data_IF_164635221627
#
_entry.id   IF_164635221627
#
_cell.length_a   1.000
_cell.length_b   1.000
_cell.length_c   1.000
_cell.angle_alpha   90.00
_cell.angle_beta   90.00
_cell.angle_gamma   90.00
#
_symmetry.space_group_name_H-M   'P 1'
#
loop_
_entity.id
_entity.type
_entity.pdbx_description
1 polymer ?
#
# COMPACT_ATOMS: atom_id res chain seq x y z
N UNK A 1 -0.64 17.71 8.46
CA UNK A 1 0.99 16.81 8.88
C UNK A 1 0.53 15.75 8.03
N UNK A 2 1.81 14.74 7.38
CA UNK A 2 1.81 13.77 6.79
C UNK A 2 1.12 12.81 7.75
N UNK A 3 -0.03 11.65 6.66
CA UNK A 3 0.01 10.30 7.29
C UNK A 3 0.72 9.44 7.99
N UNK A 4 1.01 8.31 8.59
CA UNK A 4 1.61 7.75 9.50
C UNK A 4 1.12 6.25 8.21
N UNK A 5 2.41 6.24 7.16
CA UNK A 5 2.43 5.09 6.62
C UNK A 5 3.03 3.67 6.78
N UNK A 6 2.02 2.88 7.12
CA UNK A 6 2.39 1.41 7.12
C UNK A 6 2.30 0.23 5.87
N UNK A 7 3.15 -0.19 5.27
CA UNK A 7 3.40 -0.85 4.41
C UNK A 7 3.38 -2.37 5.01
N UNK A 8 2.32 -3.03 3.98
CA UNK A 8 1.80 -4.52 4.39
C UNK A 8 2.13 -5.13 3.24
N UNK A 9 2.77 -5.94 3.50
CA UNK A 9 3.04 -7.05 2.31
C UNK A 9 3.31 -8.59 2.65
N UNK A 10 2.43 -9.66 2.21
CA UNK A 10 2.85 -11.10 1.72
C UNK A 10 3.68 -11.29 0.77
N UNK A 11 5.21 -12.32 0.84
CA UNK A 11 6.05 -12.29 0.44
C UNK A 11 6.96 -14.21 0.35
N UNK A 12 7.31 -14.44 -0.66
CA UNK A 12 7.29 -15.93 -0.70
C UNK A 12 8.59 -15.66 0.13
N UNK A 13 9.25 -17.14 0.43
CA UNK A 13 10.59 -17.00 1.30
C UNK A 13 11.85 -16.80 0.38
N UNK A 14 11.35 -16.35 -1.11
CA UNK A 14 12.43 -16.44 -1.65
C UNK A 14 12.25 -14.35 -2.40
N UNK A 15 11.35 -13.56 -1.40
CA UNK A 15 10.96 -12.41 -1.47
C UNK A 15 9.96 -12.02 -2.36
N UNK A 16 9.34 -13.20 -3.75
CA UNK A 16 8.47 -12.77 -4.33
C UNK A 16 7.12 -12.27 -3.90
N UNK A 17 6.10 -11.31 -4.44
CA UNK A 17 4.99 -10.90 -4.15
C UNK A 17 3.79 -11.74 -4.90
N UNK A 18 4.54 -12.10 -6.33
CA UNK A 18 4.01 -12.73 -7.70
C UNK A 18 4.79 -13.54 -8.61
N UNK A 19 3.79 -14.18 -9.31
CA UNK A 19 4.75 -14.42 -10.36
C UNK A 19 4.98 -13.85 -11.62
N UNK A 20 5.86 -14.25 -12.41
CA UNK A 20 6.42 -13.57 -13.31
C UNK A 20 5.38 -12.72 -14.13
N UNK A 21 4.02 -13.58 -14.09
CA UNK A 21 2.73 -13.53 -14.81
C UNK A 21 2.18 -12.10 -14.20
N UNK A 22 2.21 -11.90 -13.29
CA UNK A 22 1.99 -11.14 -12.39
C UNK A 22 0.04 -11.73 -11.90
N UNK A 23 0.32 -13.04 -11.63
CA UNK A 23 -1.02 -13.56 -11.37
C UNK A 23 -0.97 -13.64 -9.79
N UNK A 24 -2.15 -13.78 -9.25
CA UNK A 24 -2.32 -13.90 -7.44
C UNK A 24 -1.80 -15.05 -7.27
N UNK A 25 -1.04 -14.95 -6.11
CA UNK A 25 -0.36 -16.62 -5.67
C UNK A 25 -1.30 -16.10 -4.20
N UNK A 26 -1.51 -17.05 -3.45
CA UNK A 26 -2.15 -16.95 -2.10
C UNK A 26 -0.62 -17.57 -1.55
N UNK A 27 0.06 -16.52 -0.63
CA UNK A 27 0.98 -16.57 -0.30
C UNK A 27 1.08 -16.85 1.70
N UNK A 28 -0.08 -16.34 1.79
CA UNK A 28 -0.42 -16.33 3.24
C UNK A 28 -2.19 -17.27 3.55
N UNK A 29 -1.79 -17.57 4.83
CA UNK A 29 -3.04 -18.58 5.17
C UNK A 29 -4.08 -17.29 5.89
N UNK A 30 -5.12 -18.31 6.65
CA UNK A 30 -6.49 -17.42 7.44
C UNK A 30 -5.87 -16.55 8.21
N UNK A 31 -5.16 -17.00 9.62
CA UNK A 31 -4.54 -16.11 10.51
C UNK A 31 -4.11 -14.44 9.92
N UNK A 32 -3.54 -14.77 9.15
CA UNK A 32 -2.24 -13.99 8.29
C UNK A 32 -3.77 -13.09 7.73
N UNK A 33 -4.61 -13.36 7.01
CA UNK A 33 -6.20 -12.41 6.81
C UNK A 33 -6.61 -11.84 7.42
N UNK A 34 -7.03 -12.46 8.56
CA UNK A 34 -7.61 -11.88 9.78
C UNK A 34 -6.77 -10.77 10.34
N UNK A 35 -5.47 -10.87 10.95
CA UNK A 35 -4.43 -9.94 11.11
C UNK A 35 -4.61 -8.64 9.84
N UNK A 36 -4.58 -8.92 9.06
CA UNK A 36 -4.83 -7.80 7.82
C UNK A 36 -5.88 -6.88 7.62
N UNK A 37 -6.86 -7.68 8.18
CA UNK A 37 -8.33 -7.04 8.11
C UNK A 37 -8.55 -6.39 9.38
N UNK A 38 -7.91 -6.60 10.50
CA UNK A 38 -7.50 -6.28 12.07
C UNK A 38 -6.59 -4.56 11.38
N UNK A 39 -5.70 -5.40 11.19
CA UNK A 39 -5.17 -3.88 10.82
C UNK A 39 -5.45 -3.14 9.44
N UNK A 40 -6.11 -3.17 8.78
CA UNK A 40 -6.87 -2.17 7.68
C UNK A 40 -7.86 -1.56 8.32
N UNK A 41 -8.96 -2.23 9.54
CA UNK A 41 -9.65 -1.78 10.19
C UNK A 41 -9.33 -1.02 10.87
N UNK A 42 -7.98 -1.07 11.15
CA UNK A 42 -7.06 0.10 12.35
C UNK A 42 -6.57 1.44 11.49
N UNK A 43 -6.82 1.48 10.25
CA UNK A 43 -6.65 2.78 9.40
C UNK A 43 -7.56 3.38 8.87
N UNK A 44 -7.38 4.60 8.47
CA UNK A 44 -8.02 5.50 7.76
C UNK A 44 -8.23 5.68 6.34
N UNK A 45 -7.28 5.10 5.53
CA UNK A 45 -6.90 4.96 4.40
C UNK A 45 -6.11 3.48 4.00
N UNK A 46 -6.81 2.40 3.08
CA UNK A 46 -5.90 1.10 2.66
C UNK A 46 -5.58 1.89 1.23
N UNK A 47 -3.92 2.02 0.80
CA UNK A 47 -3.90 2.63 -0.66
C UNK A 47 -3.11 1.00 -1.43
N UNK A 48 -2.83 1.15 -2.85
CA UNK A 48 -2.40 0.59 -3.11
C UNK A 48 -2.10 1.50 -4.99
N UNK A 49 -1.11 0.87 -5.57
CA UNK A 49 -1.09 1.12 -6.66
C UNK A 49 -1.91 0.53 -8.21
N UNK A 50 -1.88 1.11 -9.05
CA UNK A 50 -2.89 0.87 -10.45
C UNK A 50 -2.15 -0.89 -10.77
N UNK A 51 -1.56 -1.02 -10.40
CA UNK A 51 -1.15 -2.16 -10.55
C UNK A 51 -1.34 -3.63 -10.09
N UNK A 52 -1.82 -3.15 -9.03
CA UNK A 52 -2.14 -4.36 -8.01
C UNK A 52 -3.89 -4.55 -8.43
N UNK A 53 -4.66 -3.09 -8.56
CA UNK A 53 -6.03 -3.23 -9.34
C UNK A 53 -6.15 -3.67 -10.55
N UNK A 54 -4.93 -3.85 -11.50
CA UNK A 54 -5.50 -4.25 -13.06
C UNK A 54 -5.26 -6.07 -12.62
N UNK A 55 -4.27 -6.19 -11.74
CA UNK A 55 -3.94 -7.91 -11.43
C UNK A 55 -5.00 -8.83 -10.53
N UNK A 56 -5.22 -7.93 -9.74
CA UNK A 56 -6.41 -8.46 -8.43
C UNK A 56 -7.15 -8.21 -8.05
N UNK A 57 -7.94 -6.56 -9.17
CA UNK A 57 -9.50 -6.25 -8.77
C UNK A 57 -9.77 -6.32 -7.37
N UNK A 58 -9.50 -5.84 -6.54
CA UNK A 58 -9.13 -5.63 -5.04
C UNK A 58 -10.29 -4.81 -4.65
N UNK A 59 -11.41 -5.17 -3.70
CA UNK A 59 -12.53 -4.13 -3.30
C UNK A 59 -11.51 -2.92 -1.99
N UNK A 60 -10.79 -3.45 -1.30
CA UNK A 60 -9.63 -2.93 -0.48
C UNK A 60 -10.63 -2.28 0.77
N UNK A 61 -11.83 -3.38 0.60
CA UNK A 61 -13.00 -3.07 2.11
C UNK A 61 -12.68 -4.05 3.01
N UNK A 62 -12.89 -3.49 4.45
CA UNK A 62 -13.09 -4.68 5.96
C UNK A 62 -14.02 -5.75 5.24
N UNK A 63 -13.80 -6.83 6.27
CA UNK A 63 -14.06 -8.17 5.46
C UNK A 63 -15.37 -8.72 6.93
N UNK A 64 -14.66 -8.87 7.96
CA UNK A 64 -15.02 -9.64 9.12
C UNK A 64 -15.57 -8.55 9.87
N UNK A 65 -17.27 -9.04 10.09
CA UNK A 65 -18.23 -8.38 11.19
C UNK A 65 -17.48 -7.73 12.76
N UNK A 66 -16.70 -8.67 12.97
CA UNK A 66 -16.13 -8.15 14.16
C UNK A 66 -15.02 -6.75 14.11
N UNK A 67 -14.31 -6.21 12.57
CA UNK A 67 -14.02 -5.46 12.51
C UNK A 67 -14.41 -4.15 12.17
N UNK A 68 -15.89 -4.65 11.58
CA UNK A 68 -16.75 -3.55 11.36
C UNK A 68 -17.60 -2.93 12.43
N UNK A 69 -17.86 -3.91 13.40
CA UNK A 69 -18.39 -3.23 14.94
C UNK A 69 -17.21 -2.44 15.38
N UNK A 70 -16.21 -3.64 15.31
CA UNK A 70 -14.60 -2.35 15.62
C UNK A 70 -14.63 -0.82 15.39
N UNK A 71 -14.79 -0.32 14.10
CA UNK A 71 -14.74 0.59 13.24
C UNK A 71 -15.95 1.44 13.41
N UNK A 72 -17.10 1.17 13.94
CA UNK A 72 -18.36 1.77 14.17
C UNK A 72 -18.36 2.47 15.52
N UNK A 73 -17.80 1.35 16.11
CA UNK A 73 -17.76 1.84 17.86
C UNK A 73 -16.74 3.11 17.95
N UNK A 74 -15.86 3.50 17.01
CA UNK A 74 -15.05 4.57 17.00
C UNK A 74 -16.20 5.55 16.44
N UNK A 75 -16.91 5.57 15.78
CA UNK A 75 -17.33 6.59 14.60
C UNK A 75 -17.17 6.36 13.22
N UNK A 76 -16.42 5.44 13.07
CA UNK A 76 -15.84 5.48 11.49
C UNK A 76 -16.57 4.73 10.75
N UNK A 77 -16.73 5.56 9.22
CA UNK A 77 -17.24 4.58 8.31
C UNK A 77 -17.17 3.02 8.37
N UNK A 78 -17.47 2.15 7.54
CA UNK A 78 -17.46 0.75 8.00
C UNK A 78 -16.17 0.33 6.76
N UNK A 79 -15.56 0.97 6.17
CA UNK A 79 -14.79 0.58 5.51
C UNK A 79 -13.35 1.97 5.65
N UNK A 80 -11.86 2.12 5.66
CA UNK A 80 -11.20 2.73 5.27
C UNK A 80 -11.68 3.65 3.70
N UNK A 81 -10.90 5.00 4.18
CA UNK A 81 -11.10 5.72 2.67
C UNK A 81 -9.97 4.60 1.67
N UNK A 82 -10.47 4.12 0.51
CA UNK A 82 -9.77 3.39 -0.62
C UNK A 82 -9.04 4.22 -1.28
N UNK A 83 -7.53 4.49 -1.92
CA UNK A 83 -6.77 5.02 -2.33
C UNK A 83 -6.02 4.46 -3.29
N UNK A 84 -6.01 4.91 -4.77
CA UNK A 84 -5.55 4.07 -5.46
C UNK A 84 -4.85 5.09 -6.55
N UNK A 85 -3.18 4.78 -6.52
CA UNK A 85 -2.12 5.67 -7.43
C UNK A 85 -2.27 4.79 -8.93
N UNK A 86 -2.60 5.75 -9.81
CA UNK A 86 -3.18 5.93 -11.06
C UNK A 86 -2.02 6.93 -12.09
N UNK A 87 -1.46 7.38 -12.14
CA UNK A 87 -0.72 8.52 -12.59
C UNK A 87 -1.65 8.76 -14.08
N UNK A 88 -2.13 7.78 -14.84
CA UNK A 88 -2.54 8.04 -16.43
C UNK A 88 -3.82 7.65 -16.32
N UNK A 89 -4.51 7.51 -15.25
CA UNK A 89 -6.14 6.92 -15.20
C UNK A 89 -6.26 5.94 -16.17
N UNK A 90 -5.62 4.68 -16.08
CA UNK A 90 -5.82 3.39 -16.30
C UNK A 90 -6.98 2.17 -15.09
N UNK A 91 -7.44 3.03 -14.47
CA UNK A 91 -8.30 2.27 -13.70
C UNK A 91 -9.60 1.87 -14.24
N UNK A 92 -9.90 0.58 -14.63
CA UNK A 92 -11.54 0.05 -15.41
C UNK A 92 -12.69 0.83 -14.38
N UNK A 93 -13.13 1.76 -15.29
CA UNK A 93 -14.28 2.22 -14.21
C UNK A 93 -15.36 1.04 -13.57
N UNK A 94 -15.28 -0.34 -14.09
CA UNK A 94 -16.23 -1.33 -13.52
C UNK A 94 -15.07 -2.15 -12.05
N UNK A 95 -14.09 -1.51 -12.08
CA UNK A 95 -13.02 -1.95 -10.59
C UNK A 95 -13.44 -2.16 -9.59
N UNK A 96 -13.85 -3.12 -9.10
CA UNK A 96 -13.61 -3.62 -7.62
C UNK A 96 -13.87 -2.25 -6.46
N UNK A 97 -12.74 -1.87 -6.50
CA UNK A 97 -12.60 -0.60 -5.67
C UNK A 97 -13.14 0.70 -5.63
N UNK A 98 -14.19 0.65 -7.01
CA UNK A 98 -14.93 1.92 -7.49
C UNK A 98 -16.28 0.99 -7.00
N UNK A 99 -16.79 0.26 -6.80
CA UNK A 99 -18.15 -0.03 -6.83
C UNK A 99 -18.17 -1.06 -5.48
N UNK A 100 -17.54 -2.08 -4.91
CA UNK A 100 -17.83 -2.54 -3.90
C UNK A 100 -17.60 -2.12 -2.76
N UNK A 101 -18.74 -2.09 -1.41
CA UNK A 101 -19.03 -1.15 -0.52
C UNK A 101 -18.65 0.12 -0.10
N UNK A 102 -19.78 1.14 1.06
CA UNK A 102 -19.48 2.69 0.91
C UNK A 102 -18.81 2.40 1.27
N UNK A 103 -18.52 4.04 1.13
CA UNK A 103 -17.59 4.83 1.97
C UNK A 103 -16.44 5.26 0.67
N UNK A 104 -15.75 6.66 1.01
CA UNK A 104 -14.64 7.60 0.54
C UNK A 104 -14.13 6.98 -0.44
N UNK A 105 -13.35 7.10 -1.48
CA UNK A 105 -12.31 6.48 -2.43
C UNK A 105 -11.70 7.83 -3.04
N UNK A 106 -10.33 7.79 -3.47
CA UNK A 106 -9.79 8.34 -4.40
C UNK A 106 -8.57 7.99 -5.13
N UNK A 107 -8.63 8.53 -6.35
CA UNK A 107 -7.50 8.20 -7.04
C UNK A 107 -6.70 9.09 -7.25
N UNK A 108 -5.42 9.20 -7.34
CA UNK A 108 -4.08 9.92 -7.20
C UNK A 108 -4.10 9.76 -8.87
N UNK A 109 -3.86 10.95 -9.67
CA UNK A 109 -3.47 10.71 -11.03
C UNK A 109 -2.04 11.90 -10.67
N UNK A 110 -1.43 11.72 -12.19
CA UNK A 110 -0.70 12.80 -12.48
C UNK A 110 -1.20 13.96 -13.92
N UNK A 111 -0.89 15.10 -13.92
CA UNK A 111 -1.07 16.32 -14.92
C UNK A 111 -1.21 15.26 -16.05
N UNK A 112 -0.62 14.14 -16.32
CA UNK A 112 -0.50 13.38 -18.06
C UNK A 112 -1.92 13.09 -18.27
N UNK A 113 -2.40 12.47 -16.93
CA UNK A 113 -3.87 11.93 -16.99
C UNK A 113 -5.18 12.68 -18.19
N UNK A 114 -5.51 11.86 -18.81
CA UNK A 114 -6.50 12.28 -20.06
C UNK A 114 -7.50 12.91 -19.08
N UNK A 115 -8.02 14.19 -19.86
CA UNK A 115 -9.37 15.00 -18.87
C UNK A 115 -10.99 13.96 -18.81
N UNK A 116 -10.85 13.66 -20.08
CA UNK A 116 -11.70 13.12 -20.02
C UNK A 116 -11.97 11.40 -18.98
N UNK A 117 -10.94 10.87 -18.90
CA UNK A 117 -10.69 9.76 -17.47
C UNK A 117 -11.17 10.50 -16.65
N UNK A 118 -10.37 11.54 -16.02
CA UNK A 118 -10.36 12.08 -14.87
C UNK A 118 -12.08 12.60 -14.51
N UNK A 119 -12.60 12.87 -15.93
CA UNK A 119 -14.10 13.73 -15.66
C UNK A 119 -14.81 12.09 -15.37
N UNK A 120 -14.51 11.20 -16.03
CA UNK A 120 -15.62 9.74 -15.70
C UNK A 120 -15.23 9.38 -14.05
N UNK A 121 -14.12 9.20 -13.64
CA UNK A 121 -13.42 8.79 -12.37
C UNK A 121 -14.53 9.76 -11.21
N UNK A 122 -14.32 10.83 -11.57
CA UNK A 122 -14.43 12.38 -10.84
C UNK A 122 -16.38 11.81 -10.17
N UNK A 123 -17.12 11.32 -10.98
CA UNK A 123 -18.70 10.39 -10.95
C UNK A 123 -18.43 9.19 -9.82
N UNK A 124 -17.21 8.99 -9.35
CA UNK A 124 -16.86 7.85 -8.29
C UNK A 124 -16.22 7.77 -7.65
N UNK A 125 -15.08 8.55 -7.24
CA UNK A 125 -14.27 8.93 -6.79
C UNK A 125 -13.81 10.57 -6.16
N UNK A 126 -13.24 10.97 -5.29
CA UNK A 126 -12.64 11.66 -5.18
C UNK A 126 -10.94 11.87 -6.23
N UNK A 127 -10.85 12.70 -7.06
CA UNK A 127 -9.91 12.64 -8.01
C UNK A 127 -8.61 13.83 -7.51
N UNK A 128 -7.64 13.50 -6.82
CA UNK A 128 -6.10 14.08 -6.73
C UNK A 128 -5.36 14.40 -7.88
N UNK A 129 -4.86 15.62 -8.27
CA UNK A 129 -3.60 15.41 -9.28
C UNK A 129 -2.67 16.23 -9.05
N UNK A 130 -1.96 15.14 -8.76
CA UNK A 130 -0.14 15.60 -7.88
C UNK A 130 0.80 14.93 -9.12
N UNK A 131 1.53 16.06 -9.20
CA UNK A 131 2.83 16.11 -9.87
C UNK A 131 2.25 16.28 -11.28
N UNK A 132 3.19 16.02 -12.63
CA UNK A 132 2.98 16.24 -13.86
C UNK A 132 3.12 15.11 -14.72
N UNK A 133 3.96 14.31 -14.98
CA UNK A 133 4.02 13.29 -15.09
C UNK A 133 3.94 11.81 -14.58
N UNK A 134 4.13 12.01 -13.66
CA UNK A 134 4.07 10.62 -12.28
C UNK A 134 3.54 11.15 -11.19
N UNK A 135 2.58 10.63 -10.45
CA UNK A 135 2.28 10.96 -9.22
C UNK A 135 3.53 11.35 -8.01
N UNK A 136 3.19 12.58 -7.90
CA UNK A 136 4.30 12.99 -6.77
C UNK A 136 4.15 12.65 -5.73
N UNK A 137 4.31 11.67 -4.74
CA UNK A 137 3.93 11.17 -3.86
C UNK A 137 4.22 11.74 -2.42
N UNK A 138 5.09 12.97 -1.95
CA UNK A 138 5.14 14.03 -1.03
C UNK A 138 3.94 14.50 -1.24
N UNK A 139 3.40 15.61 -2.23
CA UNK A 139 2.29 15.93 -2.46
C UNK A 139 0.77 15.49 -1.98
N UNK A 140 1.17 14.22 -2.79
CA UNK A 140 -0.32 13.19 -2.51
C UNK A 140 -0.36 12.90 -1.04
N UNK A 141 0.82 12.60 -0.10
CA UNK A 141 1.08 12.54 1.02
C UNK A 141 0.45 13.78 1.90
N UNK A 142 0.61 15.17 1.52
CA UNK A 142 0.23 16.06 1.92
C UNK A 142 -1.22 16.61 1.55
N UNK A 143 -1.81 16.36 0.72
CA UNK A 143 -2.94 15.94 0.56
C UNK A 143 -3.98 15.49 0.84
N UNK A 144 -3.47 14.36 1.41
CA UNK A 144 -4.32 13.10 2.47
C UNK A 144 -4.14 13.65 3.88
N UNK A 145 -2.82 14.01 3.83
CA UNK A 145 -3.56 14.88 5.67
C UNK A 145 -4.30 15.97 5.79
N UNK A 146 -4.04 16.37 4.79
CA UNK A 146 -5.25 18.01 4.76
C UNK A 146 -6.93 17.34 4.83
N UNK A 147 -6.94 16.51 3.77
CA UNK A 147 -8.24 15.45 3.99
C UNK A 147 -8.56 14.39 5.51
N UNK A 148 -7.58 14.97 6.29
CA UNK A 148 -7.76 14.02 7.68
C UNK A 148 -7.34 12.92 7.78
N UNK A 149 -6.61 12.47 7.14
CA UNK A 149 -6.18 11.20 6.65
C UNK A 149 -4.93 10.82 7.52
N UNK A 150 -4.72 10.09 9.06
CA UNK A 150 -3.98 10.37 9.56
C UNK A 150 -2.89 8.71 10.11
N UNK A 151 -4.03 8.09 8.77
CA UNK A 151 -2.97 6.01 9.24
C UNK A 151 -3.13 5.84 7.84
N UNK A 152 -2.01 5.22 7.01
CA UNK A 152 -2.72 4.86 5.61
C UNK A 152 -1.66 3.22 5.74
N UNK A 153 -2.53 2.29 5.36
CA UNK A 153 -2.26 0.98 5.29
C UNK A 153 -2.06 0.47 3.74
N UNK A 154 -0.59 0.66 3.09
CA UNK A 154 -0.06 0.01 2.11
C UNK A 154 -0.49 -1.25 1.53
N UNK A 155 -0.99 -1.91 0.70
CA UNK A 155 -0.82 -3.33 0.15
C UNK A 155 -0.54 -3.87 -0.81
N UNK A 156 0.04 -2.85 -1.60
CA UNK A 156 1.23 -3.50 -3.00
C UNK A 156 1.12 -2.54 -3.61
N UNK A 157 1.72 -2.96 -4.95
CA UNK A 157 2.63 -2.07 -6.03
C UNK A 157 3.89 -2.26 -5.83
N UNK A 158 4.82 -3.21 -6.02
CA UNK A 158 6.57 -3.15 -5.27
C UNK A 158 7.11 -1.68 -6.11
N UNK A 159 6.29 -1.14 -6.97
CA UNK A 159 6.62 0.01 -7.65
C UNK A 159 6.33 1.21 -6.80
N UNK A 160 4.93 1.46 -6.24
CA UNK A 160 4.65 1.91 -5.56
C UNK A 160 5.19 2.44 -3.76
N UNK A 161 5.57 1.15 -3.43
CA UNK A 161 6.24 0.62 -2.03
C UNK A 161 7.36 0.96 -2.67
N UNK A 162 8.48 1.39 -3.58
CA UNK A 162 9.90 1.96 -3.82
C UNK A 162 9.60 3.01 -4.11
N UNK A 163 8.34 3.45 -4.31
CA UNK A 163 8.49 5.18 -4.62
C UNK A 163 8.37 5.92 -2.97
N UNK A 164 7.51 5.10 -2.34
CA UNK A 164 7.19 5.72 -1.03
C UNK A 164 8.76 5.59 -0.05
N UNK A 165 9.56 4.42 0.01
CA UNK A 165 10.61 4.42 0.29
C UNK A 165 11.47 5.31 0.15
N UNK A 166 11.52 5.39 -1.06
CA UNK A 166 12.46 6.48 -1.80
C UNK A 166 12.24 7.85 -1.32
N UNK A 167 11.09 8.13 -1.35
CA UNK A 167 10.81 9.48 -0.81
C UNK A 167 10.74 9.73 0.72
N UNK A 168 11.34 8.87 1.14
CA UNK A 168 11.24 8.66 2.94
C UNK A 168 10.03 9.14 3.47
N UNK A 169 8.68 8.13 3.20
CA UNK A 169 7.33 8.93 3.36
C UNK A 169 6.79 7.24 4.44
N UNK A 170 7.61 6.05 4.23
CA UNK A 170 7.39 4.66 4.72
C UNK A 170 8.24 5.08 6.56
N UNK A 171 7.23 4.66 7.60
CA UNK A 171 7.22 4.42 8.90
C UNK A 171 7.23 2.93 9.75
N UNK A 172 6.45 2.38 8.95
CA UNK A 172 6.47 0.93 9.41
C UNK A 172 6.31 0.02 8.31
N UNK A 173 7.27 -1.40 8.24
CA UNK A 173 6.93 -2.10 7.02
C UNK A 173 6.69 -3.56 7.76
N UNK A 174 5.31 -4.26 7.46
CA UNK A 174 4.87 -6.00 8.09
C UNK A 174 5.37 -6.56 6.93
N UNK A 175 6.21 -7.36 6.68
CA UNK A 175 6.45 -8.55 6.10
C UNK A 175 6.07 -10.45 6.29
N UNK A 176 4.65 -10.66 5.61
CA UNK A 176 4.76 -11.69 5.91
C UNK A 176 5.59 -12.46 5.35
N UNK A 177 6.18 -13.76 5.39
CA UNK A 177 6.97 -14.46 4.80
C UNK A 177 6.45 -16.13 4.92
N UNK A 178 5.70 -16.45 3.86
CA UNK A 178 5.27 -18.02 3.37
C UNK A 178 6.30 -18.85 3.00
N UNK A 179 5.72 -19.95 3.50
CA UNK A 179 6.16 -21.45 3.66
C UNK A 179 6.54 -21.71 1.86
N UNK A 180 6.66 -20.97 0.58
CA UNK A 180 6.62 -21.29 -0.05
C UNK A 180 7.65 -20.33 -1.05
N UNK A 181 8.42 -21.17 -2.26
CA UNK A 181 9.30 -20.40 -3.35
C UNK A 181 8.14 -19.95 -4.69
N UNK A 182 8.47 -18.75 -5.26
CA UNK A 182 7.84 -18.75 -6.17
C UNK A 182 9.28 -18.77 -7.23
N UNK A 183 10.01 -18.14 -7.03
CA UNK A 183 11.05 -17.68 -8.18
C UNK A 183 11.23 -16.98 -9.21
N UNK A 184 12.20 -16.66 -10.04
CA UNK A 184 12.17 -16.08 -11.53
C UNK A 184 12.21 -14.76 -11.19
N UNK A 185 13.56 -14.42 -12.42
CA UNK A 185 14.03 -13.17 -12.16
C UNK A 185 13.44 -11.79 -12.22
N UNK A 186 12.31 -12.07 -13.25
CA UNK A 186 11.14 -10.98 -13.58
C UNK A 186 9.78 -11.16 -12.62
N UNK A 187 9.66 -12.01 -11.75
CA UNK A 187 8.64 -11.97 -10.80
C UNK A 187 9.02 -10.88 -9.55
N UNK A 188 7.78 -10.14 -9.73
CA UNK A 188 7.81 -9.01 -8.75
C UNK A 188 8.25 -9.29 -7.13
N UNK A 189 9.14 -8.14 -6.86
CA UNK A 189 9.23 -8.23 -5.20
C UNK A 189 8.41 -6.89 -4.55
N UNK A 190 8.32 -7.01 -2.93
CA UNK A 190 7.67 -6.33 -2.13
C UNK A 190 7.73 -4.75 -2.48
N UNK A 191 9.44 -4.17 -3.07
CA UNK A 191 9.75 -3.43 -3.27
C UNK A 191 10.48 -3.34 -4.67
N UNK A 192 10.08 -2.85 -6.17
CA UNK A 192 10.47 -3.10 -7.21
C UNK A 192 10.79 -1.15 -7.21
N UNK A 193 12.13 -1.74 -8.27
CA UNK A 193 12.46 -0.12 -9.16
C UNK A 193 14.35 -0.13 -8.92
N UNK A 194 14.47 0.79 -9.29
CA UNK A 194 15.89 1.17 -9.52
C UNK A 194 16.64 0.69 -8.41
N UNK A 195 16.21 0.85 -7.28
CA UNK A 195 16.84 0.37 -5.49
C UNK A 195 18.34 1.62 -5.19
N UNK A 196 18.44 1.43 -4.42
CA UNK A 196 19.58 2.42 -3.79
C UNK A 196 20.60 1.62 -4.14
N UNK A 197 21.78 2.83 -4.53
CA UNK A 197 23.57 1.93 -5.18
C UNK A 197 24.08 2.23 -4.26
N UNK A 198 24.16 3.51 -3.29
CA UNK A 198 25.33 3.92 -2.19
C UNK A 198 24.65 3.31 -0.96
N UNK A 199 24.95 2.53 -0.03
CA UNK A 199 25.22 1.85 1.50
C UNK A 199 24.76 3.08 2.11
N UNK A 200 24.78 4.57 2.15
CA UNK A 200 24.87 5.47 2.79
C UNK A 200 23.41 6.02 3.11
N UNK A 201 23.04 5.76 1.89
CA UNK A 201 21.29 6.03 1.09
C UNK A 201 20.31 5.08 1.62
N UNK A 202 20.74 3.68 2.04
CA UNK A 202 19.81 2.41 2.39
C UNK A 202 18.88 3.14 3.63
N UNK A 203 17.57 2.85 3.52
CA UNK A 203 16.74 2.77 4.71
C UNK A 203 17.36 1.93 5.51
N UNK A 204 17.52 2.07 7.27
CA UNK A 204 17.67 1.80 7.79
C UNK A 204 16.23 1.32 8.99
N UNK A 205 16.66 0.21 9.09
CA UNK A 205 15.17 -1.07 9.80
C UNK A 205 15.55 -1.15 11.28
N UNK A 206 14.75 -1.13 12.19
CA UNK A 206 14.50 -1.75 13.67
C UNK A 206 13.82 -2.60 14.19
N UNK A 207 14.25 -3.98 14.29
CA UNK A 207 13.44 -4.99 13.90
C UNK A 207 12.04 -4.39 15.59
N UNK A 208 11.07 -4.83 15.06
CA UNK A 208 10.22 -4.41 16.11
C UNK A 208 9.34 -5.90 16.57
N UNK A 209 9.28 -6.80 15.92
CA UNK A 209 8.45 -7.68 16.19
C UNK A 209 9.17 -9.11 15.11
N UNK A 210 8.87 -10.06 16.03
CA UNK A 210 9.08 -11.71 14.83
C UNK A 210 7.81 -12.59 15.83
N UNK A 211 6.93 -13.59 14.75
CA UNK A 211 6.02 -13.85 15.12
C UNK A 211 5.42 -15.06 14.27
N UNK A 212 5.81 -16.16 14.68
CA UNK A 212 5.08 -17.05 13.58
C UNK A 212 3.59 -17.05 13.90
N UNK A 213 3.37 -16.99 12.22
CA UNK A 213 1.92 -17.22 12.46
C UNK A 213 1.34 -18.61 11.58
N UNK A 214 0.83 -19.56 11.81
CA UNK A 214 0.85 -20.77 10.89
C UNK A 214 2.08 -21.10 10.35
N UNK A 215 2.54 -20.95 9.27
CA UNK A 215 3.66 -22.14 8.25
C UNK A 215 4.32 -20.67 8.24
N UNK A 216 4.11 -19.52 8.05
CA UNK A 216 4.94 -18.32 7.88
C UNK A 216 5.36 -17.47 8.91
N UNK A 217 6.42 -16.70 8.86
CA UNK A 217 6.66 -15.79 9.63
C UNK A 217 6.39 -13.73 9.34
N UNK A 218 5.95 -13.27 10.45
CA UNK A 218 5.63 -12.21 10.49
C UNK A 218 7.04 -11.34 11.06
N UNK A 219 7.36 -10.50 10.27
CA UNK A 219 8.10 -9.27 10.74
C UNK A 219 7.75 -8.49 10.28
N UNK A 220 7.68 -7.28 11.74
CA UNK A 220 7.34 -6.12 11.51
C UNK A 220 8.53 -4.70 11.89
N UNK A 221 9.14 -4.08 11.24
CA UNK A 221 10.45 -3.39 10.74
C UNK A 221 9.90 -1.73 11.32
N UNK A 222 10.09 -1.00 11.93
CA UNK A 222 9.96 0.30 11.96
C UNK A 222 11.07 1.25 10.95
N UNK A 223 11.09 1.95 10.41
CA UNK A 223 12.13 2.85 9.68
C UNK A 223 12.60 3.78 10.41
N UNK A 224 13.60 3.97 9.90
CA UNK A 224 14.78 5.18 11.07
C UNK A 224 14.15 6.09 9.94
N UNK A 225 14.60 7.49 10.84
CA UNK A 225 14.52 8.57 9.98
C UNK A 225 16.08 8.50 9.51
N UNK A 226 16.59 9.09 8.29
CA UNK A 226 17.92 9.40 8.27
C UNK A 226 18.49 10.12 9.29
N UNK A 227 19.72 9.42 9.86
CA UNK A 227 20.61 10.22 10.49
C UNK A 227 20.49 11.38 9.96
N UNK A 228 20.07 12.76 11.25
CA UNK A 228 20.45 14.23 10.54
C UNK A 228 22.04 14.29 10.82
N UNK A 229 22.78 13.58 11.82
CA UNK A 229 24.40 13.88 11.71
C UNK A 229 25.12 12.63 11.65
N UNK A 230 25.93 13.18 10.33
CA UNK A 230 27.22 12.55 9.73
C UNK A 230 28.08 12.69 11.25
N UNK A 231 28.11 11.65 12.15
CA UNK A 231 29.04 11.17 13.22
C UNK A 231 29.39 10.07 12.62
N UNK A 232 30.62 9.59 11.90
CA UNK A 232 31.29 8.72 11.93
C UNK A 232 31.84 8.11 13.25
N UNK A 233 30.85 6.85 13.11
CA UNK A 233 32.04 6.14 14.15
C UNK A 233 33.02 5.16 13.67
#
# INVERSE_FOLDING_TARGET
MRPYVIVNVAMSADGKISTRERRQVRISGRQDFIRVDRLKAGCDAVMVGIGTVLADDPSLTVKSEECLTYRRKQGWDDHPVRIVVDSSARIPPEASVLHKGEGRRVIAVSGKAERAKIAVLKKKATVLVCGEVEVDLPELMDELGLMGIQRIMVEGGGTLIAGLIRAGLVHEINTYIGNILIGGKDAPTFSDGEGFIDESSFPRLSLLEVRRIEDGILLRWKVKAPDQHGEMR
#
